data_IF_485519573028
#
_entry.id   IF_485519573028
#
_cell.length_a   1.000
_cell.length_b   1.000
_cell.length_c   1.000
_cell.angle_alpha   90.00
_cell.angle_beta   90.00
_cell.angle_gamma   90.00
#
_symmetry.space_group_name_H-M   'P 1'
#
loop_
_entity.id
_entity.type
_entity.pdbx_description
1 polymer ?
#
# COMPACT_ATOMS: atom_id res chain seq x y z
N UNK A 1 15.59 0.43 23.98
CA UNK A 1 15.15 2.03 23.79
C UNK A 1 13.67 1.97 23.28
N UNK A 2 12.98 2.64 23.93
CA UNK A 2 11.70 2.97 23.34
C UNK A 2 11.45 3.88 22.14
N UNK A 3 11.65 3.67 21.18
CA UNK A 3 11.31 4.67 20.06
C UNK A 3 10.20 5.42 19.89
N UNK A 4 10.25 6.28 19.26
CA UNK A 4 9.12 7.52 19.33
C UNK A 4 8.41 6.88 17.53
N UNK A 5 7.57 7.07 17.20
CA UNK A 5 6.48 7.15 15.85
C UNK A 5 7.62 7.59 14.33
N UNK A 6 8.28 8.47 14.83
CA UNK A 6 8.46 9.19 13.77
C UNK A 6 10.34 8.83 13.63
N UNK A 7 10.70 7.89 14.22
CA UNK A 7 12.00 7.28 14.84
C UNK A 7 11.53 6.00 14.08
N UNK A 8 10.82 5.24 14.14
CA UNK A 8 10.21 4.24 13.60
C UNK A 8 10.15 4.34 12.22
N UNK A 9 9.29 5.40 12.15
CA UNK A 9 8.95 5.24 10.36
C UNK A 9 10.13 5.89 9.57
N UNK A 10 10.97 6.12 9.67
CA UNK A 10 12.74 6.57 9.31
C UNK A 10 13.41 5.51 9.12
N UNK A 11 13.21 4.41 10.58
CA UNK A 11 14.08 3.40 10.01
C UNK A 11 13.34 2.06 9.31
N UNK A 12 12.00 2.34 9.61
CA UNK A 12 11.82 1.31 8.38
C UNK A 12 11.79 1.85 7.14
N UNK A 13 11.83 3.32 6.70
CA UNK A 13 12.05 3.80 5.45
C UNK A 13 13.69 3.60 4.63
N UNK A 14 14.57 3.75 6.00
CA UNK A 14 16.08 3.11 6.13
C UNK A 14 16.16 1.28 5.80
N UNK A 15 14.86 0.66 6.24
CA UNK A 15 15.40 -0.47 6.08
C UNK A 15 14.83 -1.06 4.71
N UNK A 16 13.83 -0.62 4.48
CA UNK A 16 13.17 -1.34 3.05
C UNK A 16 13.32 -0.32 1.70
N UNK A 17 13.43 1.04 2.16
CA UNK A 17 13.87 1.57 0.56
C UNK A 17 15.31 1.97 0.40
N UNK A 18 15.98 2.77 1.69
CA UNK A 18 17.32 3.03 1.50
C UNK A 18 18.18 1.82 2.26
N UNK A 19 18.28 0.98 1.60
CA UNK A 19 18.84 -0.19 2.54
C UNK A 19 20.25 -0.12 2.43
N UNK A 20 20.98 0.87 1.22
CA UNK A 20 22.02 0.87 1.13
C UNK A 20 22.47 2.51 1.60
N UNK A 21 21.49 2.68 2.34
CA UNK A 21 21.78 4.07 3.12
C UNK A 21 22.63 4.84 2.26
N UNK A 22 22.50 5.23 1.10
CA UNK A 22 22.87 6.38 0.47
C UNK A 22 22.94 7.71 0.04
N UNK A 23 21.01 7.65 0.74
CA UNK A 23 20.57 8.94 1.01
C UNK A 23 20.54 9.32 2.24
N UNK A 24 20.49 8.44 2.96
CA UNK A 24 20.89 9.16 4.23
C UNK A 24 22.05 9.47 4.48
N UNK A 25 22.93 8.55 4.47
CA UNK A 25 24.13 8.97 4.23
C UNK A 25 25.06 10.62 3.62
N UNK A 26 24.70 10.61 2.78
CA UNK A 26 24.77 11.78 2.13
C UNK A 26 24.05 12.91 2.74
N UNK A 27 22.89 12.98 3.45
CA UNK A 27 22.08 13.60 4.10
C UNK A 27 22.51 14.29 4.97
N UNK A 28 23.21 12.90 5.99
CA UNK A 28 23.93 13.65 6.70
C UNK A 28 24.68 14.02 6.98
N UNK A 29 25.62 13.83 6.06
CA UNK A 29 27.17 14.64 6.08
C UNK A 29 27.12 16.22 5.80
N UNK A 30 25.66 16.66 5.54
CA UNK A 30 25.19 17.70 5.02
C UNK A 30 25.04 18.71 6.45
N UNK A 31 25.55 20.24 6.05
CA UNK A 31 24.77 21.09 6.91
C UNK A 31 23.25 21.25 6.93
N UNK A 32 22.93 21.54 8.61
CA UNK A 32 21.44 21.62 8.48
C UNK A 32 20.79 22.06 7.17
N UNK A 33 21.14 23.85 7.10
CA UNK A 33 20.65 24.23 6.00
C UNK A 33 20.49 23.92 4.44
N UNK A 34 21.67 23.28 4.13
CA UNK A 34 21.56 21.93 3.12
C UNK A 34 20.93 20.71 3.02
N UNK A 35 20.65 20.15 4.29
CA UNK A 35 19.37 19.32 4.82
C UNK A 35 17.93 19.93 4.14
N UNK A 36 17.80 20.74 5.05
CA UNK A 36 16.45 21.35 4.39
C UNK A 36 16.18 21.54 3.22
N UNK A 37 17.11 22.09 2.46
CA UNK A 37 16.80 22.65 1.29
C UNK A 37 17.14 20.99 0.02
N UNK A 38 17.40 19.90 0.65
CA UNK A 38 16.82 19.12 0.20
C UNK A 38 16.11 18.50 0.59
N UNK A 39 15.47 18.91 1.61
CA UNK A 39 14.13 18.01 2.04
C UNK A 39 12.92 18.79 1.63
N UNK A 40 12.91 20.00 1.20
CA UNK A 40 11.84 21.07 0.59
C UNK A 40 12.50 20.72 -0.97
N UNK A 41 13.22 21.30 -1.93
CA UNK A 41 13.69 20.97 -2.69
C UNK A 41 13.66 19.81 -4.15
N UNK A 42 13.88 18.70 -3.28
CA UNK A 42 13.57 17.38 -4.12
C UNK A 42 12.22 17.02 -4.21
N UNK A 43 10.98 17.37 -3.40
CA UNK A 43 9.87 16.91 -3.52
C UNK A 43 9.45 18.18 -4.34
N UNK A 44 9.98 19.62 -4.22
CA UNK A 44 9.11 20.49 -5.24
C UNK A 44 9.65 20.89 -6.68
N UNK A 45 10.95 19.88 -7.17
CA UNK A 45 11.33 19.94 -8.22
C UNK A 45 10.91 18.32 -8.74
N UNK A 46 9.97 17.46 -8.13
CA UNK A 46 9.75 16.30 -8.18
C UNK A 46 8.46 16.37 -8.94
N UNK A 47 7.56 17.38 -8.02
CA UNK A 47 6.41 18.06 -8.46
C UNK A 47 6.51 18.78 -9.52
N UNK A 48 7.17 19.51 -10.00
CA UNK A 48 7.44 20.67 -11.38
C UNK A 48 7.94 19.34 -12.42
N UNK A 49 9.08 18.55 -12.26
CA UNK A 49 9.24 17.14 -13.26
C UNK A 49 7.07 16.99 -13.83
N UNK A 50 6.99 16.14 -12.56
CA UNK A 50 5.61 15.33 -12.94
C UNK A 50 4.62 16.59 -13.78
N UNK A 51 4.44 18.00 -13.49
CA UNK A 51 3.94 18.43 -14.38
C UNK A 51 4.12 19.00 -15.36
N UNK A 52 5.44 18.99 -15.85
CA UNK A 52 5.95 19.39 -17.36
C UNK A 52 5.62 17.71 -17.82
N UNK A 53 5.72 16.13 -17.43
CA UNK A 53 5.72 14.86 -17.92
C UNK A 53 3.64 15.20 -18.50
N UNK A 54 2.90 15.35 -17.12
CA UNK A 54 1.76 15.28 -17.73
C UNK A 54 1.39 16.39 -18.77
N UNK A 55 2.01 17.67 -18.90
CA UNK A 55 1.55 18.17 -20.12
C UNK A 55 1.88 18.10 -21.26
N UNK A 56 3.23 17.94 -21.44
CA UNK A 56 4.16 16.86 -22.12
C UNK A 56 3.23 15.78 -22.96
N UNK A 57 2.79 14.89 -21.97
CA UNK A 57 1.43 14.02 -22.32
C UNK A 57 0.12 14.25 -22.94
N UNK A 58 -0.45 15.74 -22.00
CA UNK A 58 -1.72 16.12 -22.93
C UNK A 58 -1.32 16.62 -24.01
N UNK A 59 -0.60 17.34 -24.65
CA UNK A 59 -0.03 17.85 -25.57
C UNK A 59 0.27 17.18 -26.88
N UNK A 60 0.57 15.80 -26.64
CA UNK A 60 0.60 14.54 -27.37
C UNK A 60 -0.79 13.90 -28.24
N UNK A 61 -1.94 14.87 -28.30
CA UNK A 61 -3.06 14.62 -28.87
C UNK A 61 -3.63 13.68 -28.52
N UNK A 62 -3.11 12.45 -27.90
CA UNK A 62 -3.26 11.00 -27.62
C UNK A 62 -4.55 10.84 -27.10
N UNK A 63 -5.98 10.60 -27.21
CA UNK A 63 -7.15 10.65 -26.29
C UNK A 63 -7.16 9.13 -25.61
N UNK A 64 -6.79 8.48 -25.57
CA UNK A 64 -6.98 7.35 -24.86
C UNK A 64 -6.21 7.21 -23.51
N UNK A 65 -5.11 8.37 -23.28
CA UNK A 65 -4.43 8.62 -22.75
C UNK A 65 -4.83 9.74 -21.10
N UNK A 66 -5.11 10.81 -21.78
CA UNK A 66 -5.07 12.00 -21.33
C UNK A 66 -6.12 12.29 -19.98
N UNK A 67 -6.85 11.15 -19.77
CA UNK A 67 -7.97 11.59 -18.25
C UNK A 67 -7.35 10.55 -17.73
N UNK A 68 -6.71 9.44 -17.40
CA UNK A 68 -6.40 8.63 -16.56
C UNK A 68 -4.90 8.84 -16.33
N UNK A 69 -4.20 9.45 -17.34
CA UNK A 69 -2.48 9.57 -17.10
C UNK A 69 -2.39 10.94 -16.00
N UNK A 70 -3.56 11.72 -16.44
CA UNK A 70 -3.63 12.94 -15.22
C UNK A 70 -4.04 12.97 -14.38
N UNK A 71 -5.28 12.09 -14.25
CA UNK A 71 -5.45 11.48 -12.83
C UNK A 71 -4.74 10.85 -11.71
N UNK A 72 -4.14 10.06 -12.37
CA UNK A 72 -2.46 9.27 -12.16
C UNK A 72 -1.40 10.20 -11.19
N UNK A 73 -1.52 10.88 -12.55
CA UNK A 73 -0.11 11.64 -12.31
C UNK A 73 -0.40 12.88 -10.95
N UNK A 74 -1.85 13.87 -11.09
CA UNK A 74 -2.07 14.37 -9.74
C UNK A 74 -2.40 13.79 -8.62
N UNK A 75 -2.64 12.38 -8.45
CA UNK A 75 -2.89 11.50 -7.45
C UNK A 75 -1.43 11.38 -6.40
N UNK A 76 -0.70 10.80 -7.64
CA UNK A 76 0.99 10.52 -7.37
C UNK A 76 1.53 12.13 -6.71
N UNK A 77 1.39 13.07 -7.50
CA UNK A 77 1.66 14.42 -6.66
C UNK A 77 0.95 14.67 -5.25
N UNK A 78 -0.04 14.84 -5.22
CA UNK A 78 -1.06 15.02 -3.91
C UNK A 78 -0.69 14.65 -3.31
N UNK A 79 -0.10 12.91 -3.04
CA UNK A 79 0.22 12.11 -1.57
C UNK A 79 1.64 11.83 -1.95
N UNK A 80 2.25 11.54 -3.01
CA UNK A 80 3.63 11.17 -2.67
C UNK A 80 4.71 12.71 -2.30
N UNK A 81 4.62 13.00 -3.05
CA UNK A 81 5.44 14.77 -2.21
C UNK A 81 5.29 15.26 -1.25
N UNK A 82 3.98 15.25 -0.24
CA UNK A 82 3.87 15.61 1.18
C UNK A 82 4.54 14.13 1.51
N UNK A 83 4.46 13.03 1.38
CA UNK A 83 4.73 11.85 2.04
C UNK A 83 6.52 11.92 2.29
N UNK A 84 6.90 12.14 1.05
CA UNK A 84 8.17 12.37 0.52
C UNK A 84 8.49 13.20 1.34
N UNK A 85 8.57 14.68 1.74
CA UNK A 85 8.55 15.57 2.68
C UNK A 85 8.94 14.96 4.24
N UNK A 86 7.94 14.22 4.55
CA UNK A 86 7.51 14.20 5.74
C UNK A 86 8.53 13.02 6.29
N UNK A 87 9.01 11.84 5.31
CA UNK A 87 9.74 10.73 5.02
C UNK A 87 11.19 11.58 5.39
N UNK A 88 12.00 12.42 5.17
CA UNK A 88 13.22 13.13 4.30
C UNK A 88 13.18 13.71 6.18
N UNK A 89 11.67 14.58 6.37
CA UNK A 89 12.43 15.41 7.74
C UNK A 89 12.73 14.03 9.19
N UNK A 90 11.97 13.40 8.45
CA UNK A 90 12.15 11.95 9.98
C UNK A 90 13.74 11.60 10.17
N UNK A 91 14.25 11.55 9.30
CA UNK A 91 15.84 11.64 9.32
C UNK A 91 16.35 12.20 10.16
N UNK A 92 16.16 13.69 10.62
CA UNK A 92 16.57 14.00 11.43
C UNK A 92 16.26 13.38 13.27
N UNK A 93 15.29 12.79 12.81
CA UNK A 93 14.85 11.80 14.30
C UNK A 93 16.23 11.03 14.64
N UNK A 94 16.89 10.30 13.63
CA UNK A 94 17.58 9.13 14.04
C UNK A 94 19.45 9.72 13.79
N UNK A 95 19.56 10.87 13.12
CA UNK A 95 20.85 11.18 13.07
C UNK A 95 21.65 10.89 13.98
N UNK A 96 21.60 10.92 15.69
CA UNK A 96 22.25 10.97 16.82
C UNK A 96 21.82 9.38 17.02
N UNK A 97 20.95 8.45 16.96
CA UNK A 97 21.04 7.40 17.07
C UNK A 97 21.76 6.44 16.63
N UNK A 98 22.11 5.06 17.33
CA UNK A 98 22.99 4.12 16.93
C UNK A 98 21.85 3.35 16.41
N UNK A 99 21.47 3.26 15.09
CA UNK A 99 20.56 2.88 14.56
C UNK A 99 20.83 1.71 13.62
N UNK A 100 22.14 1.57 13.84
CA UNK A 100 22.74 0.11 12.94
C UNK A 100 22.65 -0.90 13.98
N UNK A 101 23.27 -0.70 15.33
CA UNK A 101 22.75 -1.49 16.15
C UNK A 101 21.40 -2.11 16.64
N UNK A 102 20.26 -1.12 16.87
CA UNK A 102 18.86 -1.09 16.77
C UNK A 102 18.17 -1.68 15.43
N UNK A 103 18.61 -1.56 14.31
CA UNK A 103 18.38 -2.30 13.44
C UNK A 103 19.06 -3.68 13.23
N UNK A 104 19.56 -4.00 13.65
CA UNK A 104 20.66 -5.22 13.28
C UNK A 104 20.04 -6.16 14.69
N UNK A 105 19.35 -5.56 16.03
CA UNK A 105 18.82 -6.30 17.21
C UNK A 105 17.37 -6.59 16.40
N UNK A 106 16.66 -6.02 15.87
CA UNK A 106 15.45 -6.11 15.21
C UNK A 106 15.23 -6.89 14.37
N UNK A 107 16.30 -6.93 13.19
CA UNK A 107 16.55 -8.25 12.34
C UNK A 107 17.14 -9.19 13.02
N UNK A 108 17.62 -9.51 13.89
CA UNK A 108 18.14 -10.75 14.75
C UNK A 108 16.45 -11.11 15.86
N UNK A 109 15.75 -10.36 16.27
CA UNK A 109 14.65 -10.76 16.90
C UNK A 109 13.85 -11.29 15.65
N UNK A 110 13.70 -10.39 14.48
CA UNK A 110 13.06 -11.38 13.72
C UNK A 110 13.71 -12.66 12.90
N UNK A 111 14.84 -12.57 12.58
CA UNK A 111 15.46 -13.77 12.54
C UNK A 111 15.15 -15.34 13.62
N UNK A 112 15.00 -14.90 14.62
CA UNK A 112 14.70 -15.55 16.04
C UNK A 112 13.41 -15.64 16.12
N UNK A 113 12.30 -14.75 15.72
CA UNK A 113 11.13 -14.93 15.83
C UNK A 113 10.77 -16.09 14.42
N UNK A 114 11.58 -15.63 13.07
CA UNK A 114 11.55 -16.75 11.77
C UNK A 114 11.52 -17.97 12.51
N UNK A 115 12.62 -18.10 13.02
CA UNK A 115 13.35 -19.07 13.12
C UNK A 115 12.44 -19.96 14.59
N UNK A 116 11.81 -19.66 15.27
CA UNK A 116 10.57 -20.12 15.88
C UNK A 116 9.30 -20.20 15.14
N UNK A 117 9.14 -19.65 14.63
CA UNK A 117 7.86 -19.16 13.90
C UNK A 117 8.24 -19.66 11.97
N UNK A 118 7.94 -21.03 12.08
CA UNK A 118 8.18 -21.33 10.54
C UNK A 118 6.99 -20.57 9.81
N UNK A 119 6.03 -19.76 10.19
CA UNK A 119 5.07 -19.51 9.63
C UNK A 119 4.27 -18.06 9.37
N UNK A 120 5.46 -17.05 9.26
CA UNK A 120 5.18 -15.83 8.69
C UNK A 120 4.11 -15.65 7.48
N UNK A 121 4.57 -16.54 6.50
CA UNK A 121 3.52 -16.26 5.75
C UNK A 121 2.16 -16.86 6.01
N UNK A 122 1.64 -17.47 7.30
CA UNK A 122 0.02 -17.45 8.01
C UNK A 122 -0.67 -16.25 8.34
N UNK A 123 -1.50 -15.78 7.66
CA UNK A 123 -2.28 -14.44 7.85
C UNK A 123 -2.48 -14.48 9.02
N UNK A 124 -2.68 -15.37 10.27
CA UNK A 124 -2.87 -15.68 11.59
C UNK A 124 -1.70 -15.04 12.16
N UNK A 125 -0.48 -14.91 11.71
CA UNK A 125 1.00 -14.67 12.39
C UNK A 125 0.69 -12.71 11.97
N UNK A 126 0.41 -12.00 11.08
CA UNK A 126 0.47 -10.65 10.67
C UNK A 126 -0.50 -10.13 12.42
N UNK A 127 0.56 -9.20 12.58
CA UNK A 127 -1.20 -8.28 13.76
C UNK A 127 -2.40 -8.11 12.98
N UNK A 128 -3.10 -8.12 13.71
CA UNK A 128 -4.76 -7.79 13.56
C UNK A 128 -5.10 -6.84 12.36
N UNK A 129 -4.11 -5.59 12.68
CA UNK A 129 -4.66 -4.37 11.62
C UNK A 129 -4.05 -5.04 10.13
N UNK A 130 -3.14 -5.34 10.39
CA UNK A 130 -2.39 -6.22 9.00
C UNK A 130 -3.24 -7.35 7.70
N UNK A 131 -3.69 -7.94 8.89
CA UNK A 131 -4.63 -9.02 8.42
C UNK A 131 -6.01 -8.06 7.83
N UNK A 132 -6.60 -7.38 8.60
CA UNK A 132 -7.98 -6.81 8.38
C UNK A 132 -7.60 -5.60 7.18
N UNK A 133 -6.36 -5.17 6.56
CA UNK A 133 -6.12 -4.43 5.58
C UNK A 133 -5.81 -5.59 4.45
N UNK A 134 -5.43 -6.47 4.48
CA UNK A 134 -5.33 -7.53 3.52
C UNK A 134 -6.44 -8.41 3.06
N UNK A 135 -7.09 -8.34 3.87
CA UNK A 135 -8.27 -8.58 3.62
C UNK A 135 -9.27 -7.47 2.74
N UNK A 136 -9.62 -6.96 3.40
CA UNK A 136 -9.79 -5.40 2.50
C UNK A 136 -9.74 -5.04 1.23
N UNK A 137 -8.03 -5.25 1.21
CA UNK A 137 -7.29 -5.14 -0.51
C UNK A 137 -7.87 -5.97 -1.77
N UNK A 138 -7.99 -7.55 -0.89
CA UNK A 138 -8.36 -8.97 -1.35
C UNK A 138 -9.92 -8.31 -2.05
N UNK A 139 -10.43 -8.22 -1.02
CA UNK A 139 -11.82 -7.76 -1.15
C UNK A 139 -12.51 -6.90 -2.27
N UNK A 140 -11.47 -5.25 -2.36
CA UNK A 140 -11.89 -4.47 -3.26
C UNK A 140 -11.43 -4.63 -4.36
N UNK A 141 -10.42 -5.39 -4.35
CA UNK A 141 -9.54 -5.87 -6.08
C UNK A 141 -10.80 -7.29 -6.68
N UNK A 142 -10.83 -8.04 -5.89
CA UNK A 142 -12.09 -9.13 -6.47
C UNK A 142 -13.53 -8.42 -6.94
N UNK A 143 -13.98 -7.87 -6.08
CA UNK A 143 -15.26 -6.78 -5.92
C UNK A 143 -15.09 -6.01 -7.33
N UNK A 144 -14.02 -5.19 -7.45
CA UNK A 144 -13.57 -4.68 -8.99
C UNK A 144 -14.00 -5.14 -10.44
N UNK A 145 -12.91 -6.85 -10.43
CA UNK A 145 -12.70 -7.53 -11.25
C UNK A 145 -14.50 -8.34 -11.44
N UNK A 146 -14.86 -8.32 -10.61
CA UNK A 146 -16.37 -8.87 -11.07
C UNK A 146 -17.28 -7.58 -11.30
N UNK A 147 -17.23 -6.40 -10.80
CA UNK A 147 -18.08 -5.17 -11.57
C UNK A 147 -17.91 -4.84 -12.90
N UNK A 148 -16.51 -5.38 -13.53
CA UNK A 148 -15.78 -4.95 -14.50
C UNK A 148 -15.94 -6.29 -15.49
N UNK A 149 -16.44 -7.12 -15.06
CA UNK A 149 -16.90 -8.45 -16.19
C UNK A 149 -18.14 -8.21 -16.11
N UNK A 150 -19.08 -7.80 -15.25
CA UNK A 150 -20.22 -8.04 -15.59
C UNK A 150 -21.10 -7.03 -15.68
N UNK A 151 -20.41 -5.67 -15.97
CA UNK A 151 -20.42 -4.92 -16.62
C UNK A 151 -20.25 -4.87 -18.78
N UNK A 152 -19.23 -5.19 -18.78
CA UNK A 152 -18.86 -5.94 -19.74
C UNK A 152 -19.63 -6.83 -20.49
N UNK A 153 -20.13 -8.04 -20.21
CA UNK A 153 -21.32 -9.00 -19.87
C UNK A 153 -22.72 -8.51 -20.51
N UNK A 154 -22.66 -7.31 -19.57
CA UNK A 154 -24.46 -6.37 -20.03
C UNK A 154 -24.41 -5.67 -21.08
N UNK A 155 -23.12 -5.48 -21.24
CA UNK A 155 -23.12 -4.47 -22.64
C UNK A 155 -22.83 -5.09 -24.19
N UNK A 156 -22.38 -5.99 -23.82
CA UNK A 156 -21.83 -7.39 -24.96
C UNK A 156 -23.39 -7.70 -25.52
N UNK A 157 -24.49 -8.23 -24.48
CA UNK A 157 -25.75 -8.62 -24.27
C UNK A 157 -26.77 -7.87 -24.96
N UNK A 158 -26.72 -6.48 -23.98
CA UNK A 158 -27.77 -5.16 -24.51
C UNK A 158 -27.27 -4.04 -25.22
N UNK A 159 -27.39 -3.82 -26.16
CA UNK A 159 -26.56 -2.86 -26.88
C UNK A 159 -27.68 -1.72 -27.39
N UNK A 160 -29.06 -1.89 -26.76
CA UNK A 160 -29.98 -0.66 -26.51
C UNK A 160 -30.86 -1.09 -25.26
N UNK A 161 -30.82 -1.24 -24.13
CA UNK A 161 -32.07 -1.76 -23.17
C UNK A 161 -32.78 -1.03 -22.77
N UNK A 162 -34.19 -1.48 -22.90
CA UNK A 162 -35.53 -0.78 -22.36
C UNK A 162 -34.99 -0.43 -20.63
N UNK A 163 -35.99 -0.07 -20.49
CA UNK A 163 -36.33 0.62 -19.26
C UNK A 163 -36.36 -0.54 -18.04
N UNK A 164 -37.33 -1.43 -18.39
CA UNK A 164 -37.50 -2.47 -17.78
C UNK A 164 -36.55 -3.48 -18.00
N UNK A 165 -35.86 -3.71 -18.88
CA UNK A 165 -34.35 -4.45 -18.77
C UNK A 165 -33.40 -3.98 -17.72
N UNK A 166 -33.39 -2.65 -17.32
CA UNK A 166 -31.94 -2.09 -16.99
C UNK A 166 -32.84 -2.25 -15.63
N UNK A 167 -34.23 -1.86 -15.05
CA UNK A 167 -34.46 -1.88 -13.68
C UNK A 167 -34.18 -3.57 -13.16
N UNK A 168 -34.19 -4.54 -14.23
CA UNK A 168 -34.00 -6.15 -14.06
C UNK A 168 -32.78 -6.51 -13.95
N UNK A 169 -31.46 -5.68 -14.54
CA UNK A 169 -30.38 -5.65 -15.10
C UNK A 169 -29.55 -5.15 -13.30
N UNK A 170 -30.05 -4.38 -13.12
CA UNK A 170 -29.30 -3.85 -11.73
C UNK A 170 -30.23 -4.40 -10.34
N UNK A 171 -31.11 -4.91 -10.67
CA UNK A 171 -31.55 -6.24 -9.50
C UNK A 171 -31.18 -7.23 -9.70
N UNK A 172 -30.44 -7.86 -10.78
CA UNK A 172 -29.66 -9.18 -11.12
C UNK A 172 -28.27 -9.06 -10.56
N UNK A 173 -27.66 -7.49 -11.16
CA UNK A 173 -26.15 -7.16 -10.74
C UNK A 173 -25.90 -6.63 -9.00
N UNK A 174 -27.02 -6.11 -8.59
CA UNK A 174 -27.77 -6.39 -6.59
C UNK A 174 -27.70 -7.43 -6.12
N UNK A 175 -27.55 -8.57 -6.60
CA UNK A 175 -27.53 -10.02 -5.79
C UNK A 175 -26.31 -10.60 -6.51
N UNK A 176 -26.09 -10.19 -7.50
CA UNK A 176 -24.71 -11.12 -7.90
C UNK A 176 -23.60 -9.94 -6.87
N UNK A 177 -23.41 -8.98 -6.41
CA UNK A 177 -22.50 -8.15 -5.29
C UNK A 177 -23.21 -8.50 -4.06
N UNK A 178 -23.75 -8.56 -4.07
CA UNK A 178 -24.32 -8.94 -2.49
C UNK A 178 -23.98 -10.47 -1.98
N UNK A 179 -24.21 -11.81 -3.02
CA UNK A 179 -23.67 -12.92 -2.54
C UNK A 179 -22.47 -13.35 -2.87
N UNK A 180 -21.49 -12.33 -3.27
CA UNK A 180 -20.13 -12.14 -3.17
C UNK A 180 -19.85 -11.66 -2.18
N UNK A 181 -20.17 -10.93 -1.72
CA UNK A 181 -19.61 -10.52 -0.52
C UNK A 181 -19.85 -11.47 0.67
N UNK A 182 -21.04 -11.65 0.34
CA UNK A 182 -21.56 -12.88 1.68
C UNK A 182 -20.34 -14.02 1.55
N UNK A 183 -20.53 -14.51 -0.07
CA UNK A 183 -19.42 -15.42 0.03
C UNK A 183 -17.99 -15.20 0.44
N UNK A 184 -17.40 -14.23 0.46
CA UNK A 184 -16.29 -13.73 0.68
C UNK A 184 -16.17 -13.63 2.17
N UNK A 185 -17.42 -13.23 3.06
CA UNK A 185 -17.17 -12.63 4.50
C UNK A 185 -17.06 -14.53 5.22
N UNK A 186 -18.07 -15.26 4.54
CA UNK A 186 -17.73 -17.26 4.87
C UNK A 186 -16.24 -17.14 4.79
N UNK A 187 -15.88 -16.95 3.42
CA UNK A 187 -14.53 -17.58 3.27
C UNK A 187 -13.42 -17.53 4.46
N UNK A 188 -13.58 -15.88 4.64
CA UNK A 188 -12.74 -14.99 6.19
C UNK A 188 -13.03 -15.96 7.11
N UNK A 189 -14.33 -15.78 7.38
CA UNK A 189 -14.47 -16.55 8.72
C UNK A 189 -13.97 -18.43 8.64
N UNK A 190 -14.48 -18.60 7.43
CA UNK A 190 -13.70 -20.11 7.59
C UNK A 190 -12.30 -20.17 7.83
N UNK A 191 -11.14 -18.77 7.32
CA UNK A 191 -10.04 -19.36 6.88
C UNK A 191 -9.47 -19.14 8.55
N UNK A 192 -10.15 -17.99 9.31
CA UNK A 192 -10.06 -17.23 10.58
C UNK A 192 -9.83 -18.66 11.60
N UNK A 193 -11.39 -19.12 11.77
CA UNK A 193 -11.94 -20.47 12.48
C UNK A 193 -11.10 -21.77 12.26
N UNK A 194 -10.96 -21.86 11.08
CA UNK A 194 -10.64 -23.79 11.12
C UNK A 194 -9.05 -23.75 11.44
N UNK A 195 -8.11 -22.82 11.89
CA UNK A 195 -7.21 -23.39 12.14
C UNK A 195 -6.52 -23.21 13.84
N UNK A 196 -8.00 -23.05 14.97
CA UNK A 196 -7.83 -23.26 16.19
C UNK A 196 -7.34 -24.48 16.56
N UNK A 197 -7.87 -25.39 16.16
CA UNK A 197 -8.70 -26.79 16.34
C UNK A 197 -6.82 -27.53 16.50
N UNK A 198 -5.93 -27.03 15.94
CA UNK A 198 -4.43 -27.91 15.34
C UNK A 198 -3.34 -27.43 16.35
N UNK A 199 -3.62 -26.26 17.15
CA UNK A 199 -2.28 -25.41 17.91
C UNK A 199 -2.06 -26.09 19.25
N UNK A 200 -3.02 -27.04 19.85
CA UNK A 200 -2.71 -27.72 21.31
C UNK A 200 -1.24 -28.28 21.16
N UNK A 201 -0.43 -28.83 20.43
CA UNK A 201 0.49 -29.20 20.59
C UNK A 201 2.25 -29.26 20.21
N UNK A 202 2.41 -27.73 19.85
CA UNK A 202 3.38 -27.65 18.71
C UNK A 202 4.85 -26.65 18.81
N UNK A 203 4.41 -26.12 20.30
CA UNK A 203 4.57 -24.72 21.10
C UNK A 203 4.71 -24.57 22.44
N UNK A 204 4.80 -26.24 23.09
CA UNK A 204 5.15 -26.07 24.81
C UNK A 204 6.38 -26.89 24.34
N UNK A 205 7.72 -26.76 24.00
CA UNK A 205 9.46 -27.80 24.49
C UNK A 205 10.14 -26.58 24.63
#
# INVERSE_FOLDING_TARGET
>A
MKLNYIQKIALCYLSLVDKNRWIFGILKTLNLPLRMFFYIGLPISSYVVLILIGNAIINSGNPFYQLDIVIYLSNIILYAVPGLCLLYLSFESIYNLDFEKIIAEEQEKKKQIIKCKKQLWRLRNLHYSYRVVLYLTVYISLLNIIKYYALLAIFETYQNPSEQQLIQINNEYTILLSSFTFLYAMVIVILDTSVYYKRKKSCQK
#
